data_IF_545866345708
#
_entry.id   IF_545866345708
#
_cell.length_a   1.000
_cell.length_b   1.000
_cell.length_c   1.000
_cell.angle_alpha   90.00
_cell.angle_beta   90.00
_cell.angle_gamma   90.00
#
_symmetry.space_group_name_H-M   'P 1'
#
loop_
_entity.id
_entity.type
_entity.pdbx_description
1 polymer ?
#
# COMPACT_ATOMS: atom_id res chain seq x y z
N UNK A 1 9.42 13.69 31.96
CA UNK A 1 9.64 12.35 32.58
C UNK A 1 8.42 11.56 32.08
N UNK A 2 7.48 12.27 32.17
CA UNK A 2 5.90 11.86 31.41
C UNK A 2 6.00 10.67 30.26
N UNK A 3 6.20 11.56 29.29
CA UNK A 3 6.37 10.80 28.13
C UNK A 3 7.23 9.63 27.79
N UNK A 4 8.23 9.66 28.48
CA UNK A 4 8.70 8.00 28.49
C UNK A 4 8.05 7.25 28.68
N UNK A 5 7.60 7.50 30.38
CA UNK A 5 6.26 6.33 30.72
C UNK A 5 5.72 5.66 30.00
N UNK A 6 4.85 6.59 29.03
CA UNK A 6 3.84 6.65 28.57
C UNK A 6 3.94 5.68 27.13
N UNK A 7 5.24 6.17 26.71
CA UNK A 7 5.78 5.71 25.67
C UNK A 7 5.99 4.16 26.05
N UNK A 8 7.16 4.15 26.45
CA UNK A 8 7.46 2.54 27.21
C UNK A 8 6.18 1.57 27.50
N UNK A 9 5.11 2.06 28.16
CA UNK A 9 3.68 1.45 28.40
C UNK A 9 3.27 1.33 26.97
N UNK A 10 3.03 2.32 25.76
CA UNK A 10 2.58 2.11 24.70
C UNK A 10 3.24 0.98 23.95
N UNK A 11 4.12 1.02 23.70
CA UNK A 11 5.39 -0.32 23.13
C UNK A 11 5.38 -1.60 24.36
N UNK A 12 4.50 -1.79 25.00
CA UNK A 12 4.82 -3.41 25.43
C UNK A 12 3.02 -3.61 25.44
N UNK A 13 2.02 -2.51 25.39
CA UNK A 13 1.34 -3.09 25.07
C UNK A 13 1.09 -3.25 23.26
N UNK A 14 1.40 -2.94 22.30
CA UNK A 14 1.69 -3.16 21.64
C UNK A 14 2.28 -4.39 20.92
N UNK A 15 3.12 -4.68 22.08
CA UNK A 15 4.16 -6.25 21.77
C UNK A 15 3.29 -6.72 22.14
N UNK A 16 2.69 -6.89 23.14
CA UNK A 16 1.93 -8.04 23.58
C UNK A 16 0.29 -8.47 23.13
N UNK A 17 -0.30 -7.05 22.35
CA UNK A 17 -0.88 -7.32 20.98
C UNK A 17 -1.04 -8.09 19.95
N UNK A 18 0.73 -7.46 19.55
CA UNK A 18 0.88 -8.17 18.54
C UNK A 18 1.49 -9.78 18.29
N UNK A 19 1.89 -10.31 19.94
CA UNK A 19 2.49 -11.47 20.37
C UNK A 19 0.73 -12.23 19.97
N UNK A 20 -0.27 -12.09 21.12
CA UNK A 20 -1.57 -12.80 20.68
C UNK A 20 -1.95 -13.01 19.90
N UNK A 21 -1.70 -11.56 18.86
CA UNK A 21 -2.65 -11.89 17.55
C UNK A 21 -1.40 -12.86 16.71
N UNK A 22 -0.50 -12.76 16.52
CA UNK A 22 0.56 -14.05 16.49
C UNK A 22 0.34 -15.36 16.32
N UNK A 23 0.09 -15.97 17.77
CA UNK A 23 -0.92 -16.73 18.37
C UNK A 23 -1.51 -17.65 18.01
N UNK A 24 -2.91 -16.07 17.73
CA UNK A 24 -3.70 -16.59 17.18
C UNK A 24 -3.81 -16.95 15.37
N UNK A 25 -3.13 -16.27 14.65
CA UNK A 25 -2.93 -16.61 13.51
C UNK A 25 -2.16 -17.64 13.21
N UNK A 26 -1.10 -18.45 14.11
CA UNK A 26 -0.52 -19.48 13.99
C UNK A 26 -1.55 -20.62 14.46
N UNK A 27 -2.22 -20.55 15.19
CA UNK A 27 -3.60 -21.41 15.85
C UNK A 27 -4.51 -21.76 14.25
N UNK A 28 -4.77 -20.63 14.01
CA UNK A 28 -5.62 -20.53 13.08
C UNK A 28 -5.03 -21.40 11.42
N UNK A 29 -3.70 -21.17 11.55
CA UNK A 29 -2.67 -21.86 10.24
C UNK A 29 -2.64 -22.80 10.59
N UNK A 30 -2.78 -23.65 11.63
CA UNK A 30 -2.53 -24.95 11.90
C UNK A 30 -3.78 -25.98 11.79
N UNK A 31 -5.13 -25.11 12.02
CA UNK A 31 -5.98 -25.84 11.82
C UNK A 31 -6.47 -25.54 10.46
N UNK A 32 -6.22 -24.40 9.25
CA UNK A 32 -5.95 -24.26 8.51
C UNK A 32 -5.33 -25.51 7.38
N UNK A 33 -4.08 -25.82 7.23
CA UNK A 33 -2.78 -26.55 7.18
C UNK A 33 -3.17 -27.96 7.54
N UNK A 34 -3.99 -28.49 7.87
CA UNK A 34 -4.75 -29.43 8.37
C UNK A 34 -4.74 -30.66 7.28
N UNK A 35 -3.55 -30.60 6.24
CA UNK A 35 -3.51 -31.65 5.11
C UNK A 35 -3.36 -33.01 4.83
N UNK A 36 -4.11 -33.44 5.55
CA UNK A 36 -3.73 -35.45 4.67
C UNK A 36 -5.32 -35.97 4.96
N UNK A 37 -6.21 -35.62 4.33
CA UNK A 37 -7.74 -36.14 4.44
C UNK A 37 -7.91 -35.89 2.83
N UNK A 38 -8.42 -36.74 1.80
CA UNK A 38 -8.72 -37.08 0.40
C UNK A 38 -10.18 -36.63 0.68
N UNK A 39 -10.88 -35.02 0.52
CA UNK A 39 -11.50 -34.96 1.02
C UNK A 39 -12.95 -34.95 -0.36
N UNK A 40 -13.95 -35.34 -0.60
CA UNK A 40 -15.14 -35.71 -1.72
C UNK A 40 -15.52 -33.64 -2.00
N UNK A 41 -15.60 -33.58 -3.02
CA UNK A 41 -16.21 -32.64 -3.80
C UNK A 41 -17.32 -31.49 -2.60
N UNK A 42 -17.99 -32.31 -1.95
CA UNK A 42 -18.84 -31.62 -1.08
C UNK A 42 -18.17 -31.21 0.25
N UNK A 43 -17.19 -31.77 0.42
CA UNK A 43 -16.04 -32.08 2.19
C UNK A 43 -15.27 -30.63 1.70
N UNK A 44 -14.97 -30.46 0.37
CA UNK A 44 -13.98 -29.18 -0.19
C UNK A 44 -14.79 -28.20 -0.56
N UNK A 45 -15.62 -27.69 -0.50
CA UNK A 45 -16.81 -26.64 -1.03
C UNK A 45 -17.05 -26.28 0.58
N UNK A 46 -17.36 -27.22 2.20
CA UNK A 46 -17.87 -27.19 3.01
C UNK A 46 -16.28 -26.36 3.85
N UNK A 47 -14.95 -26.98 3.44
CA UNK A 47 -13.99 -26.52 3.79
C UNK A 47 -13.38 -25.26 3.39
N UNK A 48 -14.03 -24.67 2.22
CA UNK A 48 -13.87 -23.41 1.69
C UNK A 48 -14.70 -22.31 2.38
N UNK A 49 -16.35 -23.26 2.78
CA UNK A 49 -16.87 -21.89 2.64
C UNK A 49 -16.48 -21.65 5.04
N UNK A 50 -16.08 -22.96 5.58
CA UNK A 50 -14.74 -22.27 6.82
C UNK A 50 -14.17 -21.57 6.68
N UNK A 51 -13.62 -21.71 6.07
CA UNK A 51 -12.03 -20.46 5.34
C UNK A 51 -12.43 -19.35 5.61
N UNK A 52 -13.83 -19.17 4.47
CA UNK A 52 -13.78 -18.08 4.10
C UNK A 52 -14.60 -17.01 5.51
N UNK A 53 -15.43 -18.03 6.50
CA UNK A 53 -15.90 -17.77 7.72
C UNK A 53 -15.15 -17.20 8.64
N UNK A 54 -13.59 -18.17 8.79
CA UNK A 54 -12.53 -18.04 9.59
C UNK A 54 -12.01 -16.19 9.24
N UNK A 55 -11.51 -16.19 8.27
CA UNK A 55 -10.69 -14.69 7.28
C UNK A 55 -11.66 -13.70 7.67
N UNK A 56 -12.86 -13.89 7.16
CA UNK A 56 -13.96 -12.72 7.52
C UNK A 56 -14.21 -12.70 9.29
N UNK A 57 -14.49 -13.31 10.19
CA UNK A 57 -14.65 -13.33 11.16
C UNK A 57 -13.33 -13.25 12.65
N UNK A 58 -11.89 -13.54 12.04
CA UNK A 58 -11.02 -14.02 13.08
C UNK A 58 -10.03 -12.51 12.06
N UNK A 59 -9.56 -13.15 10.48
CA UNK A 59 -8.48 -12.32 9.70
C UNK A 59 -8.81 -11.18 9.63
N UNK A 60 -10.06 -10.75 9.29
CA UNK A 60 -10.09 -8.96 9.11
C UNK A 60 -9.75 -8.24 10.21
N UNK A 61 -10.75 -8.34 11.32
CA UNK A 61 -10.28 -7.93 12.47
C UNK A 61 -9.10 -7.75 12.90
N UNK A 62 -8.65 -8.55 12.85
CA UNK A 62 -6.62 -8.77 13.13
C UNK A 62 -6.22 -7.51 12.48
N UNK A 63 -6.49 -7.77 10.86
CA UNK A 63 -5.50 -6.67 10.38
C UNK A 63 -6.07 -5.30 10.64
N UNK A 64 -7.14 -5.22 10.76
CA UNK A 64 -7.66 -3.85 11.16
C UNK A 64 -6.58 -3.31 12.58
N UNK A 65 -6.41 -4.05 13.43
CA UNK A 65 -5.90 -4.35 14.50
C UNK A 65 -4.47 -3.83 14.26
N UNK A 66 -3.66 -4.41 13.55
CA UNK A 66 -2.39 -4.77 12.54
C UNK A 66 -2.09 -3.25 11.94
N UNK A 67 -3.11 -2.43 11.34
CA UNK A 67 -3.12 -1.55 10.07
C UNK A 67 -3.61 -0.07 11.49
N UNK A 68 -4.68 -0.31 12.17
CA UNK A 68 -4.29 0.45 13.37
C UNK A 68 -2.94 1.18 14.72
N UNK A 69 -2.56 -0.33 14.56
CA UNK A 69 -1.12 0.00 14.67
C UNK A 69 0.01 0.41 14.50
N UNK A 70 -0.02 0.39 13.27
CA UNK A 70 1.24 0.69 12.43
C UNK A 70 0.43 2.04 11.82
N UNK A 71 -0.10 2.78 12.16
CA UNK A 71 -0.84 3.86 11.80
C UNK A 71 -0.69 4.69 13.17
N UNK A 72 -0.90 4.24 14.36
CA UNK A 72 -0.53 4.84 15.53
C UNK A 72 1.03 4.72 15.94
N UNK A 73 2.26 4.28 15.99
CA UNK A 73 3.57 4.28 14.99
C UNK A 73 3.98 5.27 14.48
N UNK A 74 3.02 5.09 12.73
CA UNK A 74 4.00 6.29 12.08
C UNK A 74 3.23 7.66 12.73
N UNK A 75 1.95 7.69 13.55
CA UNK A 75 1.65 9.00 14.16
C UNK A 75 2.35 9.56 15.45
N UNK A 76 2.88 8.63 16.13
CA UNK A 76 3.59 8.81 17.09
C UNK A 76 5.30 9.19 16.58
N UNK A 77 5.39 8.03 15.78
CA UNK A 77 7.04 8.92 15.20
C UNK A 77 7.07 9.89 14.67
N UNK A 78 5.93 10.68 13.95
CA UNK A 78 5.95 11.85 13.30
C UNK A 78 6.15 13.11 14.70
N UNK A 79 5.10 12.81 15.53
CA UNK A 79 5.06 13.87 16.88
C UNK A 79 6.70 14.02 17.88
N UNK A 80 6.84 12.96 18.16
CA UNK A 80 8.56 12.53 18.93
C UNK A 80 9.51 13.09 18.09
N UNK A 81 10.34 14.26 18.72
CA UNK A 81 11.87 14.49 18.14
C UNK A 81 12.75 13.41 17.80
N UNK A 82 12.22 12.40 16.99
CA UNK A 82 13.11 11.46 16.90
C UNK A 82 14.61 11.75 16.17
N UNK A 83 15.47 11.14 15.86
CA UNK A 83 16.60 11.91 14.72
C UNK A 83 16.27 10.83 13.28
N UNK A 84 16.14 11.88 12.30
CA UNK A 84 15.45 11.67 11.03
C UNK A 84 16.15 10.41 10.36
N UNK A 85 17.14 9.93 10.59
CA UNK A 85 17.68 8.35 9.96
C UNK A 85 16.30 7.47 10.81
N UNK A 86 16.35 7.44 12.17
CA UNK A 86 15.56 6.80 13.05
C UNK A 86 13.60 6.89 12.53
N UNK A 87 13.57 8.00 12.24
CA UNK A 87 12.16 8.17 11.41
C UNK A 87 12.24 7.33 10.38
N UNK A 88 12.84 7.43 9.70
CA UNK A 88 13.01 6.97 8.02
C UNK A 88 13.01 5.44 8.08
N UNK A 89 14.22 5.21 9.00
CA UNK A 89 14.05 3.00 8.93
C UNK A 89 12.55 2.91 9.95
N UNK A 90 11.87 3.71 10.41
CA UNK A 90 10.39 3.12 11.25
C UNK A 90 9.50 3.27 9.83
N UNK A 91 9.49 4.11 9.11
CA UNK A 91 8.61 4.48 7.99
C UNK A 91 8.71 3.82 7.15
N UNK A 92 9.93 3.10 6.54
CA UNK A 92 10.50 2.24 5.60
C UNK A 92 10.22 0.84 6.21
N UNK A 93 9.92 0.18 7.46
CA UNK A 93 9.78 -0.57 8.29
C UNK A 93 7.94 -0.64 7.81
N UNK A 94 7.41 0.32 8.19
CA UNK A 94 6.05 -0.06 8.39
C UNK A 94 5.67 0.18 6.84
N UNK A 95 5.95 0.86 5.78
CA UNK A 95 5.92 0.61 4.39
C UNK A 95 6.02 -1.01 3.89
N UNK A 96 6.70 -1.75 4.68
CA UNK A 96 6.78 -2.66 4.11
C UNK A 96 5.86 -3.55 4.72
N UNK A 97 5.41 -3.60 6.18
CA UNK A 97 4.95 -4.50 6.94
C UNK A 97 3.16 -4.22 6.12
N UNK A 98 2.83 -2.76 6.30
CA UNK A 98 1.38 -2.55 5.92
C UNK A 98 1.02 -3.32 4.29
N UNK A 99 2.38 -3.11 3.33
CA UNK A 99 2.21 -3.84 2.15
C UNK A 99 1.99 -5.20 2.17
N UNK A 100 3.01 -5.90 2.68
CA UNK A 100 2.91 -7.27 3.54
C UNK A 100 1.65 -7.63 3.85
N UNK A 101 1.17 -6.92 4.47
CA UNK A 101 -0.22 -6.92 5.78
C UNK A 101 -1.57 -7.08 4.47
N UNK A 102 -1.45 -5.59 3.74
CA UNK A 102 -2.68 -5.56 2.71
C UNK A 102 -2.79 -7.12 1.54
N UNK A 103 -0.84 -7.57 1.00
CA UNK A 103 -1.11 -8.56 -0.35
C UNK A 103 -1.37 -9.86 1.23
N UNK A 104 -1.31 -9.60 1.90
CA UNK A 104 -2.01 -11.12 2.64
C UNK A 104 -3.40 -11.57 2.86
N UNK A 105 -3.82 -10.13 3.02
CA UNK A 105 -5.24 -10.16 2.94
C UNK A 105 -5.89 -10.38 1.27
N UNK A 106 -5.23 -9.55 0.20
CA UNK A 106 -5.66 -9.73 -0.67
C UNK A 106 -5.31 -11.64 -1.73
N UNK A 107 -4.03 -11.83 -0.82
CA UNK A 107 -4.06 -13.44 -1.09
C UNK A 107 -5.24 -14.31 -0.79
N UNK A 108 -6.03 -14.18 0.09
CA UNK A 108 -7.67 -14.22 0.37
C UNK A 108 -8.38 -14.43 -0.65
N UNK A 109 -8.44 -13.46 -1.09
CA UNK A 109 -9.61 -12.98 -2.22
C UNK A 109 -8.97 -14.02 -2.92
N UNK A 110 -7.66 -13.48 -3.90
CA UNK A 110 -7.60 -14.31 -5.07
C UNK A 110 -7.10 -16.01 -4.84
N UNK A 111 -7.93 -16.86 -5.21
CA UNK A 111 -7.81 -18.39 -5.18
C UNK A 111 -6.93 -18.38 -6.26
N UNK A 112 -6.37 -17.88 -6.91
CA UNK A 112 -5.31 -17.90 -8.66
C UNK A 112 -4.22 -17.01 -7.70
N UNK A 113 -2.99 -17.89 -7.85
CA UNK A 113 -1.61 -17.70 -8.24
C UNK A 113 -1.83 -16.86 -9.59
N UNK A 114 -1.31 -15.17 -9.25
CA UNK A 114 -0.51 -14.68 -10.66
C UNK A 114 0.35 -15.00 -10.72
N UNK A 115 1.04 -15.00 -12.26
CA UNK A 115 2.30 -15.25 -12.38
C UNK A 115 2.89 -13.68 -13.37
N UNK A 116 4.06 -13.36 -12.61
CA UNK A 116 4.39 -12.11 -12.88
C UNK A 116 5.19 -12.15 -13.62
N UNK A 117 6.09 -11.97 -15.08
CA UNK A 117 7.08 -12.31 -16.11
C UNK A 117 7.56 -10.89 -16.22
N UNK A 118 8.98 -10.74 -16.18
CA UNK A 118 10.15 -10.05 -15.90
C UNK A 118 10.76 -10.20 -17.84
N UNK A 119 10.70 -9.04 -18.32
CA UNK A 119 10.75 -8.93 -19.62
C UNK A 119 12.69 -7.70 -19.41
N UNK A 120 13.99 -7.65 -19.93
CA UNK A 120 14.52 -6.59 -19.91
C UNK A 120 14.76 -5.87 -18.42
N UNK A 121 15.20 -7.09 -17.45
CA UNK A 121 15.24 -6.12 -16.24
C UNK A 121 16.41 -5.44 -16.34
N UNK A 122 16.98 -4.42 -16.29
CA UNK A 122 18.30 -3.66 -15.91
C UNK A 122 18.91 -3.88 -14.74
N UNK A 123 20.33 -4.53 -14.91
CA UNK A 123 20.56 -5.40 -13.48
C UNK A 123 21.03 -4.27 -12.17
N UNK A 124 21.30 -2.95 -12.87
CA UNK A 124 21.60 -1.89 -11.84
C UNK A 124 20.12 -0.89 -11.50
N UNK A 125 19.09 -1.56 -11.92
CA UNK A 125 17.90 -1.06 -11.82
C UNK A 125 17.21 -0.68 -9.66
N UNK A 126 18.21 -1.38 -8.79
CA UNK A 126 18.19 -1.03 -7.21
C UNK A 126 19.25 0.58 -7.19
N UNK A 127 19.82 0.55 -7.96
CA UNK A 127 20.55 2.59 -7.75
C UNK A 127 20.34 3.22 -8.92
N UNK A 128 19.30 3.35 -9.47
CA UNK A 128 18.84 4.23 -10.65
C UNK A 128 17.73 4.58 -10.39
N UNK A 129 17.16 5.79 -10.67
CA UNK A 129 15.73 6.31 -10.70
C UNK A 129 15.62 5.99 -11.72
N UNK A 130 13.81 5.35 -11.67
CA UNK A 130 13.18 5.03 -12.90
C UNK A 130 11.26 5.35 -12.26
N UNK A 131 10.70 5.31 -13.64
CA UNK A 131 9.22 5.68 -13.39
C UNK A 131 8.92 4.45 -13.70
N UNK A 132 7.82 3.77 -13.28
CA UNK A 132 6.78 2.36 -13.04
C UNK A 132 5.43 3.71 -14.29
N UNK A 133 5.21 2.86 -15.31
CA UNK A 133 3.86 3.20 -15.81
C UNK A 133 3.21 2.08 -16.00
N UNK A 134 2.11 2.11 -16.00
CA UNK A 134 1.17 1.23 -15.75
C UNK A 134 -0.58 1.41 -16.18
N UNK A 135 -0.78 0.47 -16.68
CA UNK A 135 -2.65 0.88 -16.86
C UNK A 135 -3.02 1.11 -15.88
N UNK A 136 -4.39 1.28 -15.69
CA UNK A 136 -5.30 1.93 -14.17
C UNK A 136 -6.39 0.94 -15.02
N UNK A 137 -6.43 -0.88 -14.61
CA UNK A 137 -7.85 -1.52 -14.61
C UNK A 137 -8.98 -1.64 -13.64
N UNK A 138 -8.09 -1.40 -12.21
CA UNK A 138 -8.56 -1.72 -10.94
C UNK A 138 -7.99 -0.68 -9.90
N UNK A 139 -9.00 -0.57 -9.11
CA UNK A 139 -8.45 -0.37 -7.65
C UNK A 139 -7.09 -1.18 -6.96
N UNK A 140 -6.71 -2.47 -7.36
CA UNK A 140 -6.01 -3.34 -6.75
C UNK A 140 -4.74 -2.96 -7.16
N UNK A 141 -4.51 -2.52 -8.70
CA UNK A 141 -3.16 -2.31 -9.70
C UNK A 141 -2.28 -1.66 -8.80
N UNK A 142 -2.52 -1.10 -8.23
CA UNK A 142 -1.13 -0.57 -7.18
C UNK A 142 -0.65 -1.58 -6.39
N UNK A 143 -1.62 -2.50 -6.12
CA UNK A 143 -0.97 -3.90 -4.88
C UNK A 143 0.18 -4.60 -5.70
N UNK A 144 -0.92 -4.94 -7.48
CA UNK A 144 -0.44 -6.20 -7.84
C UNK A 144 1.81 -5.05 -8.54
N UNK A 145 1.50 -4.26 -9.02
CA UNK A 145 2.37 -3.38 -9.57
C UNK A 145 3.48 -3.31 -7.64
N UNK A 146 3.16 -3.00 -6.76
CA UNK A 146 3.74 -3.04 -5.72
C UNK A 146 4.33 -4.21 -5.39
N UNK A 147 3.60 -5.18 -5.41
CA UNK A 147 4.18 -6.99 -5.38
C UNK A 147 5.42 -6.99 -6.52
N UNK A 148 5.25 -6.89 -8.12
CA UNK A 148 6.00 -6.87 -8.55
C UNK A 148 7.55 -6.09 -8.68
N UNK A 149 7.24 -5.06 -7.99
CA UNK A 149 8.38 -4.18 -7.49
C UNK A 149 9.32 -4.39 -6.28
N UNK A 150 8.19 -5.12 -6.15
CA UNK A 150 8.61 -5.85 -4.25
C UNK A 150 9.67 -7.45 -4.55
N UNK A 151 9.23 -7.66 -5.48
CA UNK A 151 10.31 -9.24 -5.89
C UNK A 151 11.41 -8.69 -6.99
N UNK A 152 11.39 -7.86 -7.81
CA UNK A 152 12.75 -7.45 -7.79
C UNK A 152 13.23 -6.44 -6.78
N UNK A 153 12.80 -6.26 -5.72
CA UNK A 153 14.14 -5.78 -4.50
C UNK A 153 13.78 -3.94 -4.65
N UNK A 154 13.17 -3.58 -5.19
CA UNK A 154 12.76 -2.47 -5.52
C UNK A 154 11.47 -1.35 -4.78
N UNK A 155 10.97 -2.06 -3.37
CA UNK A 155 9.65 -1.48 -3.18
C UNK A 155 10.00 -0.33 -2.36
N UNK A 156 10.79 0.18 -1.71
CA UNK A 156 11.45 1.23 -0.73
C UNK A 156 11.29 2.57 -1.43
N UNK A 157 11.74 2.56 -3.22
CA UNK A 157 12.13 3.67 -3.48
C UNK A 157 10.63 4.00 -4.62
N UNK A 158 9.24 3.02 -4.29
CA UNK A 158 8.10 3.38 -5.21
C UNK A 158 6.97 4.16 -4.30
N UNK A 159 7.23 5.17 -5.43
CA UNK A 159 5.99 6.31 -5.07
C UNK A 159 4.91 6.40 -5.77
N UNK A 160 3.53 5.64 -4.51
CA UNK A 160 2.30 5.95 -5.67
C UNK A 160 1.42 7.05 -5.76
N UNK A 161 1.09 7.87 -6.86
CA UNK A 161 0.61 8.82 -7.16
C UNK A 161 -0.86 8.54 -6.35
N UNK A 162 -1.62 9.38 -6.06
CA UNK A 162 -2.78 9.23 -4.97
C UNK A 162 -3.45 10.82 -5.23
N UNK A 163 -5.16 10.93 -5.12
CA UNK A 163 -5.79 11.74 -4.99
C UNK A 163 -5.69 12.51 -3.83
N UNK A 164 -5.62 14.13 -3.76
CA UNK A 164 -4.72 14.93 -2.60
C UNK A 164 -5.58 15.08 -1.87
N UNK A 165 -7.11 14.86 -2.13
CA UNK A 165 -8.24 14.36 -0.95
C UNK A 165 -7.77 13.35 0.14
N UNK A 166 -6.92 12.02 -0.38
CA UNK A 166 -6.76 11.46 1.05
C UNK A 166 -5.22 12.40 1.63
N UNK A 167 -4.76 12.81 1.14
CA UNK A 167 -4.18 13.56 1.96
C UNK A 167 -5.10 13.91 3.28
N UNK A 168 -5.86 14.66 3.39
CA UNK A 168 -7.18 14.99 4.30
C UNK A 168 -7.25 13.75 5.06
N UNK A 169 -7.43 12.94 5.22
CA UNK A 169 -7.91 11.90 6.01
C UNK A 169 -6.81 11.36 7.13
N UNK A 170 -7.51 11.57 8.01
CA UNK A 170 -6.74 11.18 9.77
C UNK A 170 -6.35 9.92 9.39
N UNK A 171 -4.81 9.91 10.31
CA UNK A 171 -4.55 8.44 10.24
C UNK A 171 -3.83 8.54 8.80
N UNK A 172 -4.72 8.02 7.90
CA UNK A 172 -4.34 7.61 6.22
C UNK A 172 -3.15 9.11 5.72
N UNK A 173 -3.93 9.62 5.53
CA UNK A 173 -2.74 10.92 4.95
C UNK A 173 -0.84 10.85 5.58
N UNK A 174 -1.79 10.74 6.83
CA UNK A 174 0.17 10.72 7.65
C UNK A 174 0.80 9.46 7.40
N UNK A 175 -0.03 8.48 7.11
CA UNK A 175 0.75 7.03 6.54
C UNK A 175 1.43 7.35 5.11
N UNK A 176 0.12 7.67 4.07
CA UNK A 176 0.78 8.10 2.84
C UNK A 176 2.19 8.85 2.71
N UNK A 177 1.67 9.96 3.71
CA UNK A 177 2.64 11.08 3.47
C UNK A 177 4.13 10.17 3.72
N UNK A 178 4.03 9.69 5.09
CA UNK A 178 5.57 8.66 5.85
C UNK A 178 6.01 7.90 4.41
N UNK A 179 4.86 7.04 3.20
CA UNK A 179 5.67 6.21 2.36
C UNK A 179 6.02 6.81 0.89
N UNK A 180 6.30 8.42 1.06
CA UNK A 180 6.60 9.03 -0.09
C UNK A 180 5.52 9.11 -1.06
N UNK A 181 4.08 8.46 -0.78
CA UNK A 181 2.93 9.03 -2.05
C UNK A 181 3.18 10.14 -2.08
N UNK A 182 2.80 10.97 -3.97
CA UNK A 182 2.20 11.65 -4.46
C UNK A 182 1.02 12.52 -4.67
N UNK A 183 0.60 13.99 -3.80
CA UNK A 183 -0.40 13.92 -4.24
C UNK A 183 -0.86 14.50 -5.14
N UNK A 184 -1.73 14.30 -6.10
CA UNK A 184 -2.47 14.78 -7.31
C UNK A 184 -3.47 15.54 -7.14
N UNK A 185 -3.72 17.15 -7.01
CA UNK A 185 -5.17 18.18 -6.96
C UNK A 185 -6.17 17.54 -8.48
N UNK A 186 -7.24 16.33 -8.68
CA UNK A 186 -7.95 16.39 -9.97
C UNK A 186 -8.88 17.42 -9.49
N UNK A 187 -8.86 18.63 -9.41
CA UNK A 187 -10.32 19.53 -8.93
C UNK A 187 -10.57 20.39 -9.97
N UNK A 188 -9.59 20.63 -11.02
CA UNK A 188 -9.86 21.87 -11.93
C UNK A 188 -10.23 20.55 -13.25
N UNK A 189 -10.90 21.49 -14.48
CA UNK A 189 -11.13 21.06 -15.63
C UNK A 189 -9.90 20.27 -16.05
N UNK A 190 -9.82 19.21 -16.45
CA UNK A 190 -8.75 18.55 -17.15
C UNK A 190 -7.27 19.63 -18.02
N UNK A 191 -8.34 20.73 -18.58
CA UNK A 191 -7.35 21.59 -19.47
C UNK A 191 -6.85 23.01 -18.63
N UNK A 192 -6.73 22.93 -17.40
CA UNK A 192 -6.38 24.01 -16.34
C UNK A 192 -4.93 23.49 -16.40
N UNK A 193 -3.96 24.22 -17.35
CA UNK A 193 -2.43 23.99 -17.18
C UNK A 193 -1.74 24.63 -15.93
N UNK A 194 -2.65 25.32 -15.22
CA UNK A 194 -2.54 25.81 -14.27
C UNK A 194 -2.20 24.51 -13.05
N UNK A 195 -3.38 23.46 -13.38
CA UNK A 195 -3.51 22.54 -12.46
C UNK A 195 -2.51 21.33 -12.99
N UNK A 196 -2.01 21.18 -13.97
CA UNK A 196 -1.21 20.37 -14.21
C UNK A 196 0.69 20.91 -13.75
N UNK A 197 0.32 22.28 -13.89
CA UNK A 197 2.09 22.90 -13.74
C UNK A 197 1.68 22.45 -11.74
N UNK A 198 1.03 23.11 -11.14
CA UNK A 198 0.76 22.33 -9.61
C UNK A 198 0.69 20.88 -8.92
N UNK A 199 0.35 20.16 -10.01
CA UNK A 199 0.47 18.59 -10.47
C UNK A 199 2.10 18.29 -10.05
N UNK A 200 2.79 18.58 -11.08
CA UNK A 200 3.87 18.81 -11.03
C UNK A 200 5.26 19.27 -10.48
N UNK A 201 4.74 20.55 -9.97
CA UNK A 201 5.11 21.14 -8.91
C UNK A 201 5.36 20.05 -7.48
N UNK A 202 4.59 19.59 -7.44
CA UNK A 202 3.90 18.21 -5.75
C UNK A 202 5.07 17.37 -6.66
N UNK A 203 4.65 17.01 -6.95
CA UNK A 203 5.61 15.37 -7.77
C UNK A 203 7.10 16.15 -7.65
N UNK A 204 7.41 16.91 -7.88
CA UNK A 204 9.04 17.81 -8.27
C UNK A 204 9.48 17.94 -6.93
N UNK A 205 8.36 18.46 -5.59
CA UNK A 205 8.84 18.56 -4.44
C UNK A 205 9.03 17.16 -4.09
N UNK A 206 7.93 15.82 -4.29
CA UNK A 206 8.34 14.88 -3.38
C UNK A 206 9.48 14.05 -4.11
N UNK A 207 9.67 14.47 -5.65
CA UNK A 207 11.16 13.15 -5.86
C UNK A 207 11.98 14.50 -5.38
N UNK A 208 12.25 15.80 -4.83
CA UNK A 208 13.55 16.39 -4.86
C UNK A 208 14.09 15.83 -2.79
N UNK A 209 12.74 15.78 -2.22
CA UNK A 209 12.71 15.42 -0.80
C UNK A 209 13.41 13.79 -1.02
N UNK A 210 12.94 13.36 -1.87
CA UNK A 210 13.39 12.39 -1.72
C UNK A 210 15.01 12.01 -1.97
N UNK A 211 15.53 12.50 -3.14
CA UNK A 211 16.71 12.94 -3.44
C UNK A 211 17.45 13.61 -2.33
N UNK A 212 16.79 14.25 -1.82
CA UNK A 212 17.90 14.94 -0.23
C UNK A 212 18.16 13.99 0.62
N UNK A 213 17.33 12.86 0.57
CA UNK A 213 17.28 12.27 1.63
C UNK A 213 18.88 10.57 1.33
N UNK A 214 18.48 10.97 0.07
CA UNK A 214 19.47 9.83 -0.84
C UNK A 214 18.52 8.26 -0.86
N UNK A 215 17.88 8.80 -1.17
CA UNK A 215 16.62 7.82 -1.74
C UNK A 215 16.61 8.12 -3.14
N UNK A 216 16.14 6.64 -4.17
CA UNK A 216 16.65 6.72 -5.26
C UNK A 216 14.73 6.65 -5.59
N UNK A 217 13.95 7.00 -7.23
CA UNK A 217 13.12 7.58 -7.51
C UNK A 217 12.42 6.68 -8.34
N UNK A 218 11.20 6.29 -8.08
CA UNK A 218 10.16 5.26 -8.60
C UNK A 218 8.95 5.64 -8.49
N UNK A 219 8.32 6.72 -8.81
CA UNK A 219 7.05 7.27 -9.35
C UNK A 219 6.11 6.16 -9.91
N UNK A 220 5.08 5.69 -9.68
CA UNK A 220 4.16 4.58 -10.24
C UNK A 220 3.00 5.82 -10.76
N UNK A 221 3.05 5.84 -12.51
CA UNK A 221 1.88 6.79 -13.00
C UNK A 221 1.12 5.66 -13.49
N UNK A 222 -0.15 6.06 -13.67
CA UNK A 222 -1.47 5.76 -14.29
C UNK A 222 -1.40 6.85 -15.01
N UNK A 223 -1.03 7.22 -16.61
CA UNK A 223 -1.50 8.10 -17.80
C UNK A 223 -2.72 7.90 -17.53
N UNK A 224 -3.45 7.07 -17.66
CA UNK A 224 -5.10 7.17 -18.25
C UNK A 224 -5.80 8.48 -17.31
N UNK A 225 -4.97 8.20 -16.34
CA UNK A 225 -5.81 8.84 -14.94
C UNK A 225 -7.37 8.82 -14.85
N UNK A 226 -7.95 7.73 -15.05
CA UNK A 226 -9.11 6.92 -14.50
C UNK A 226 -9.08 5.41 -14.93
N UNK A 227 -9.78 4.49 -14.84
CA UNK A 227 -10.08 3.07 -15.35
C UNK A 227 -10.66 3.24 -16.23
N UNK A 228 -10.46 2.16 -17.20
CA UNK A 228 -10.16 1.16 -18.61
C UNK A 228 -11.56 0.94 -18.63
N UNK A 229 -12.84 1.81 -18.24
CA UNK A 229 -14.47 1.08 -18.64
C UNK A 229 -15.30 2.01 -19.18
N UNK A 230 -16.36 1.86 -20.49
CA UNK A 230 -16.91 2.12 -20.98
C UNK A 230 -17.88 3.16 -20.55
N UNK A 231 -18.04 3.68 -19.20
CA UNK A 231 -18.40 4.29 -18.66
C UNK A 231 -17.67 5.98 -18.59
N UNK A 232 -16.62 5.40 -18.39
CA UNK A 232 -15.40 6.23 -18.03
C UNK A 232 -14.82 6.74 -19.53
N UNK A 233 -15.00 5.90 -20.39
CA UNK A 233 -14.45 6.30 -21.58
C UNK A 233 -15.32 7.34 -22.44
N UNK A 234 -16.70 7.02 -22.49
CA UNK A 234 -17.43 7.61 -22.88
C UNK A 234 -17.60 9.14 -21.88
N UNK A 235 -17.34 9.03 -20.75
CA UNK A 235 -16.93 10.41 -20.12
C UNK A 235 -15.92 11.06 -20.70
N UNK A 236 -14.79 10.53 -20.71
CA UNK A 236 -13.57 11.09 -21.73
C UNK A 236 -13.92 11.56 -22.91
N UNK A 237 -14.50 10.78 -23.53
CA UNK A 237 -14.77 10.99 -25.37
C UNK A 237 -16.29 12.64 -25.30
N UNK A 238 -16.96 12.58 -24.19
CA UNK A 238 -18.20 13.53 -24.13
C UNK A 238 -17.11 14.61 -23.82
N UNK A 239 -16.14 14.37 -22.92
CA UNK A 239 -15.23 15.80 -22.62
C UNK A 239 -14.21 15.89 -23.33
N UNK A 240 -13.86 15.43 -24.37
CA UNK A 240 -13.12 15.41 -25.63
C UNK A 240 -13.97 15.87 -26.66
N UNK A 241 -14.94 15.88 -26.79
CA UNK A 241 -15.98 17.00 -27.78
C UNK A 241 -16.32 18.11 -27.46
N UNK A 242 -16.48 18.29 -26.08
CA UNK A 242 -16.72 19.80 -25.56
C UNK A 242 -15.45 20.46 -25.57
N UNK A 243 -14.33 20.28 -26.08
CA UNK A 243 -13.22 20.67 -25.93
C UNK A 243 -12.70 21.20 -27.32
N UNK A 244 -13.06 20.73 -28.18
CA UNK A 244 -13.06 20.77 -29.73
C UNK A 244 -14.06 21.76 -29.99
#
# INVERSE_FOLDING_TARGET
MKVKCFLSILFHILCLISILTLLLILLVFIFLKGDVINFTEKEGEMIQKIKCILYLCVGIPIAIIHLLMAMTIVFVARHIRLARSAQKSIYRRMKYYIFHLGYAMLRFWFSKSFTVIYCNVPKNLRSSHFITISNHVSDFDWMFVSYTIEQLGYFDNLMITMKASLRKAPFIGYLLEAFDSVFLARNGKPSDPNQVNNDLESLQQSCEKTIQEGGFLNPLLFPEGTYLCAEEFEKAKKYHESIQ
#
